data_IF_586693073533
#
_entry.id   IF_586693073533
#
_cell.length_a   1.000
_cell.length_b   1.000
_cell.length_c   1.000
_cell.angle_alpha   90.00
_cell.angle_beta   90.00
_cell.angle_gamma   90.00
#
_symmetry.space_group_name_H-M   'P 1'
#
loop_
_entity.id
_entity.type
_entity.pdbx_description
1 polymer ?
#
# COMPACT_ATOMS: atom_id res chain seq x y z
N UNK A 1 12.31 9.77 -11.10
CA UNK A 1 13.08 9.15 -10.01
C UNK A 1 13.20 7.70 -10.27
N UNK A 2 14.25 6.87 -9.73
CA UNK A 2 14.56 5.95 -10.16
C UNK A 2 14.51 4.72 -9.10
N UNK A 3 13.15 5.23 -8.13
CA UNK A 3 13.04 4.25 -6.89
C UNK A 3 11.52 4.81 -6.73
N UNK A 4 10.47 3.66 -6.46
CA UNK A 4 9.17 3.47 -6.06
C UNK A 4 8.64 4.65 -4.80
N UNK A 5 8.12 6.02 -5.21
CA UNK A 5 8.05 7.05 -4.79
C UNK A 5 6.94 7.00 -3.21
N UNK A 6 6.81 7.64 -2.33
CA UNK A 6 5.83 7.45 -0.78
C UNK A 6 4.97 7.91 -1.74
N UNK A 7 3.43 7.26 -1.51
CA UNK A 7 2.09 7.83 -2.04
C UNK A 7 1.89 7.44 -3.21
N UNK A 8 2.84 6.59 -3.68
CA UNK A 8 2.69 6.43 -5.16
C UNK A 8 1.67 4.89 -4.94
N UNK A 9 1.01 4.34 -6.44
CA UNK A 9 0.46 3.60 -6.23
C UNK A 9 0.91 2.57 -7.72
N UNK A 10 1.32 1.36 -7.47
CA UNK A 10 2.04 0.25 -8.36
C UNK A 10 1.03 -0.86 -8.65
N UNK A 11 0.85 -1.30 -9.67
CA UNK A 11 0.91 -2.87 -10.06
C UNK A 11 1.73 -3.74 -9.74
N UNK A 12 1.20 -4.29 -8.61
CA UNK A 12 2.11 -5.38 -8.02
C UNK A 12 1.98 -7.20 -8.26
N UNK A 13 2.79 -7.74 -8.35
CA UNK A 13 2.85 -9.27 -8.02
C UNK A 13 3.21 -9.49 -6.29
N UNK A 14 1.85 -10.17 -5.87
CA UNK A 14 1.88 -10.44 -4.67
C UNK A 14 1.87 -12.00 -4.13
N UNK A 15 1.57 -13.09 -5.34
CA UNK A 15 1.64 -14.13 -5.22
C UNK A 15 3.56 -14.83 -5.04
N UNK A 16 3.95 -15.47 -4.26
CA UNK A 16 2.58 -16.65 -3.45
C UNK A 16 2.48 -16.14 -1.85
N UNK A 17 1.49 -16.27 -1.76
CA UNK A 17 0.91 -15.71 -0.41
C UNK A 17 0.20 -17.26 0.31
N UNK A 18 -0.13 -17.13 1.83
CA UNK A 18 -0.46 -18.24 2.39
C UNK A 18 -1.70 -17.23 3.33
N UNK A 19 -2.65 -18.68 3.26
CA UNK A 19 -3.97 -18.37 3.54
C UNK A 19 -4.96 -16.95 3.17
N UNK A 20 -5.10 -16.14 4.49
CA UNK A 20 -6.01 -15.29 4.28
C UNK A 20 -4.96 -13.60 3.94
N UNK A 21 -3.70 -13.93 3.02
CA UNK A 21 -3.30 -12.79 2.45
C UNK A 21 -4.17 -12.56 1.34
N UNK A 22 -4.12 -11.01 1.40
CA UNK A 22 -4.74 -10.61 -0.27
C UNK A 22 -3.00 -11.22 -1.33
N UNK A 23 -3.81 -11.65 -2.04
CA UNK A 23 -2.86 -12.43 -3.26
C UNK A 23 -3.07 -11.62 -4.17
N UNK A 24 -2.83 -12.76 -5.50
CA UNK A 24 -2.74 -11.85 -7.10
C UNK A 24 -2.15 -10.77 -7.59
N UNK A 25 -2.20 -10.10 -8.36
CA UNK A 25 -1.85 -8.86 -8.65
C UNK A 25 -2.36 -7.24 -8.41
N UNK A 26 -2.03 -6.94 -7.71
CA UNK A 26 -3.01 -5.74 -7.07
C UNK A 26 -2.59 -4.52 -7.46
N UNK A 27 -3.27 -3.26 -7.59
CA UNK A 27 -2.63 -2.33 -6.98
C UNK A 27 -2.71 -2.09 -5.54
N UNK A 28 -1.36 -1.71 -5.36
CA UNK A 28 -0.51 -1.59 -3.69
C UNK A 28 -0.04 0.12 -3.78
N UNK A 29 -0.52 0.56 -2.31
CA UNK A 29 0.07 2.00 -2.55
C UNK A 29 1.52 1.56 -1.40
N UNK A 30 2.96 2.52 -2.47
CA UNK A 30 3.46 2.45 -1.24
C UNK A 30 3.21 3.61 0.25
N UNK A 31 3.83 3.04 0.74
CA UNK A 31 4.09 3.43 2.22
C UNK A 31 5.29 3.76 3.42
N UNK A 32 6.03 2.98 2.97
CA UNK A 32 7.42 3.74 3.22
C UNK A 32 8.24 4.60 2.54
N UNK A 33 9.04 5.44 3.45
CA UNK A 33 9.48 7.19 2.84
C UNK A 33 10.63 6.81 1.98
N UNK A 34 10.80 7.53 0.81
CA UNK A 34 11.77 7.50 -0.25
C UNK A 34 12.89 7.65 0.63
N UNK A 35 13.35 7.87 1.26
CA UNK A 35 14.85 7.45 1.48
C UNK A 35 15.22 6.25 1.82
N UNK A 36 14.21 5.42 2.04
CA UNK A 36 14.69 3.90 2.30
C UNK A 36 14.24 3.28 1.12
N UNK A 37 13.27 3.87 0.28
CA UNK A 37 12.96 3.05 -0.82
C UNK A 37 14.36 3.59 -2.00
N UNK A 38 15.26 4.25 -1.91
CA UNK A 38 16.43 4.77 -2.59
C UNK A 38 17.15 3.88 -2.10
N UNK A 39 17.39 3.36 -1.08
CA UNK A 39 18.55 3.07 -0.13
C UNK A 39 18.40 1.30 -0.84
N UNK A 40 17.17 0.61 -0.78
CA UNK A 40 16.84 -0.57 -0.20
C UNK A 40 15.97 -1.45 -1.60
N UNK A 41 16.72 -2.38 -1.48
CA UNK A 41 15.83 -3.66 -2.77
C UNK A 41 14.31 -3.69 -2.32
N UNK A 42 13.85 -3.52 -1.42
CA UNK A 42 12.59 -3.82 -0.94
C UNK A 42 12.05 -2.41 -0.62
N UNK A 43 10.51 -2.76 -0.57
CA UNK A 43 9.71 -1.64 -0.37
C UNK A 43 8.40 -1.87 0.12
N UNK A 44 8.05 -0.99 0.97
CA UNK A 44 7.04 -1.49 2.37
C UNK A 44 5.54 -0.93 1.39
N UNK A 45 4.56 -1.88 1.37
CA UNK A 45 3.40 -1.59 0.52
C UNK A 45 2.25 -2.19 1.12
N UNK A 46 0.89 -1.66 0.89
CA UNK A 46 -0.58 -1.76 1.45
C UNK A 46 -1.24 -2.26 0.33
N UNK A 47 -2.01 -3.60 -0.03
CA UNK A 47 -2.37 -3.66 -0.93
C UNK A 47 -4.37 -3.18 -0.90
N UNK A 48 -4.57 -2.88 -1.64
CA UNK A 48 -5.61 -1.92 -2.29
C UNK A 48 -6.65 -3.04 -2.86
N UNK A 49 -7.62 -3.63 -1.91
CA UNK A 49 -8.82 -4.21 -2.48
C UNK A 49 -10.62 -3.29 -2.59
N UNK A 50 -11.23 -3.92 -3.70
CA UNK A 50 -12.50 -3.79 -3.42
C UNK A 50 -13.17 -4.42 -2.47
N UNK A 51 -12.46 -5.46 -2.10
CA UNK A 51 -13.36 -6.38 -0.67
C UNK A 51 -13.33 -5.29 0.55
N UNK A 52 -14.64 -4.70 0.48
CA UNK A 52 -14.80 -3.67 1.86
C UNK A 52 -14.99 -4.73 3.38
N UNK A 53 -14.39 -4.46 4.30
CA UNK A 53 -14.18 -5.56 5.70
C UNK A 53 -13.83 -4.05 6.57
N UNK A 54 -15.05 -3.91 7.74
CA UNK A 54 -15.71 -3.07 8.73
C UNK A 54 -14.47 -2.81 9.77
N UNK A 55 -13.07 -2.60 9.53
CA UNK A 55 -11.58 -2.52 10.27
C UNK A 55 -11.11 -1.11 10.08
N UNK A 56 -10.79 -0.82 11.28
CA UNK A 56 -10.36 0.26 11.55
C UNK A 56 -8.85 0.75 10.87
N UNK A 57 -7.95 -0.58 10.63
CA UNK A 57 -7.36 -0.63 9.66
C UNK A 57 -7.67 -0.10 8.36
N UNK A 58 -8.64 0.08 7.70
CA UNK A 58 -9.03 -0.27 6.25
C UNK A 58 -9.30 1.46 6.33
N UNK A 59 -8.34 1.98 4.79
CA UNK A 59 -8.54 3.15 4.94
C UNK A 59 -9.66 3.26 3.26
N UNK A 60 -10.89 4.02 3.26
CA UNK A 60 -11.44 4.21 2.32
C UNK A 60 -10.49 5.13 1.06
N UNK A 61 -10.74 4.48 -0.10
CA UNK A 61 -9.94 5.64 -1.20
C UNK A 61 -10.71 5.29 -2.41
N UNK A 62 -10.98 6.52 -3.39
CA UNK A 62 -11.33 6.51 -4.63
C UNK A 62 -10.12 6.71 -5.69
N UNK A 63 -9.69 5.33 -6.44
CA UNK A 63 -8.34 5.91 -7.02
C UNK A 63 -8.87 5.18 -8.50
N UNK A 64 -8.79 5.79 -9.44
CA UNK A 64 -9.15 5.86 -11.04
C UNK A 64 -10.76 5.25 -11.10
N UNK A 65 -11.35 6.31 -10.32
CA UNK A 65 -13.00 6.14 -10.44
C UNK A 65 -13.35 4.23 -9.74
N UNK A 66 -12.36 3.77 -9.16
CA UNK A 66 -12.30 2.26 -8.75
C UNK A 66 -12.43 2.74 -7.06
N UNK A 67 -13.48 2.54 -6.59
CA UNK A 67 -14.04 2.71 -4.72
C UNK A 67 -13.22 1.61 -4.49
N UNK A 68 -12.65 1.39 -3.09
CA UNK A 68 -12.05 0.25 -2.56
C UNK A 68 -11.17 1.00 -1.03
N UNK A 69 -10.51 0.32 -0.30
CA UNK A 69 -9.45 0.20 0.89
C UNK A 69 -7.97 -0.01 0.54
N UNK A 70 -7.06 0.89 1.37
CA UNK A 70 -6.24 -0.16 1.41
C UNK A 70 -6.03 -0.55 3.03
N UNK A 71 -5.67 -1.84 2.55
CA UNK A 71 -5.51 -2.58 3.74
C UNK A 71 -4.12 -2.51 4.57
N UNK A 72 -4.36 -1.59 5.72
CA UNK A 72 -3.17 -1.59 6.45
C UNK A 72 -2.67 -2.78 7.24
N UNK A 73 -3.78 -3.30 7.56
CA UNK A 73 -3.27 -4.54 8.22
C UNK A 73 -2.73 -5.47 7.59
N UNK A 74 -2.61 -5.41 6.29
CA UNK A 74 -2.16 -6.21 5.63
C UNK A 74 -0.32 -5.84 4.73
N UNK A 75 -0.08 -4.84 5.58
CA UNK A 75 1.30 -4.04 5.11
C UNK A 75 2.42 -5.26 5.04
N UNK A 76 3.47 -5.10 3.77
CA UNK A 76 4.02 -6.23 3.33
C UNK A 76 5.61 -5.51 2.67
N UNK A 77 6.50 -6.20 3.50
CA UNK A 77 7.92 -5.85 2.49
C UNK A 77 7.77 -6.48 1.47
N UNK A 78 8.13 -6.23 0.46
CA UNK A 78 8.13 -6.69 -1.05
C UNK A 78 9.32 -6.63 -1.88
N UNK A 79 10.13 -7.57 -2.52
CA UNK A 79 11.10 -6.57 -3.85
C UNK A 79 10.61 -5.84 -4.62
N UNK A 80 11.21 -4.74 -5.05
CA UNK A 80 11.16 -4.12 -6.23
C UNK A 80 10.44 -4.18 -6.97
N UNK A 81 11.36 -5.92 -7.65
CA UNK A 81 11.07 -6.28 -8.52
C UNK A 81 9.80 -7.18 -8.79
N UNK A 82 8.32 -7.07 -7.57
CA UNK A 82 7.72 -7.57 -7.48
C UNK A 82 6.47 -5.92 -8.15
N UNK A 83 7.16 -5.13 -8.36
CA UNK A 83 6.48 -3.88 -8.95
C UNK A 83 6.46 -3.68 -10.07
N UNK A 84 4.54 -3.99 -11.22
CA UNK A 84 4.98 -4.02 -12.51
C UNK A 84 4.74 -2.44 -13.52
N UNK A 85 4.12 -2.03 -12.69
CA UNK A 85 4.37 -0.55 -13.52
C UNK A 85 3.42 0.55 -12.80
N UNK A 86 3.64 1.51 -12.33
CA UNK A 86 3.00 3.19 -11.66
C UNK A 86 2.25 3.09 -12.36
N UNK A 87 1.03 2.77 -11.68
CA UNK A 87 -0.49 3.41 -11.75
C UNK A 87 -1.00 5.08 -11.55
N UNK A 88 -0.09 5.91 -10.64
CA UNK A 88 -0.33 6.58 -10.11
C UNK A 88 -0.23 7.53 -8.91
N UNK A 89 -0.76 8.17 -8.15
CA UNK A 89 -0.41 8.54 -6.57
C UNK A 89 -1.42 8.80 -6.54
N UNK A 90 -1.75 8.44 -4.92
CA UNK A 90 -3.11 8.97 -4.16
C UNK A 90 -2.87 10.69 -3.43
N UNK A 91 -4.08 11.03 -3.30
CA UNK A 91 -4.18 12.27 -2.91
C UNK A 91 -3.54 12.83 -1.45
N UNK A 92 -3.28 13.82 -1.39
CA UNK A 92 -2.63 13.96 0.12
C UNK A 92 -3.63 13.75 0.95
N UNK A 93 -4.78 14.02 1.12
CA UNK A 93 -5.82 13.79 2.07
C UNK A 93 -5.64 12.09 2.45
N UNK A 94 -5.47 11.19 1.32
CA UNK A 94 -5.80 10.12 1.70
C UNK A 94 -4.02 9.92 2.08
N UNK A 95 -3.42 10.17 1.97
CA UNK A 95 -1.94 9.95 2.32
C UNK A 95 -2.03 10.27 4.13
N UNK A 96 -2.50 11.52 4.09
CA UNK A 96 -2.47 12.08 5.47
C UNK A 96 -3.64 10.84 6.50
N UNK A 97 -4.81 10.15 5.88
CA UNK A 97 -5.27 9.20 6.62
C UNK A 97 -4.48 8.19 7.00
N UNK A 98 -3.70 7.58 5.83
CA UNK A 98 -2.89 6.39 6.03
C UNK A 98 -2.12 6.80 7.16
N UNK A 99 -1.15 7.57 6.79
CA UNK A 99 -0.19 8.01 8.05
C UNK A 99 -0.95 8.05 9.26
N UNK A 100 -2.06 8.84 9.36
CA UNK A 100 -3.05 8.56 11.08
C UNK A 100 -2.92 7.42 11.41
N UNK A 101 -3.79 7.07 10.74
CA UNK A 101 -4.03 5.63 10.69
C UNK A 101 -2.78 4.38 11.04
N UNK A 102 -1.73 4.55 10.14
CA UNK A 102 -0.27 3.85 10.57
C UNK A 102 0.09 4.17 12.09
N UNK A 103 0.10 5.35 12.58
CA UNK A 103 0.18 5.87 13.83
C UNK A 103 -0.33 5.38 14.60
N UNK A 104 -1.60 5.17 14.60
CA UNK A 104 -2.61 5.18 15.84
C UNK A 104 -2.34 3.08 16.06
N UNK A 105 -2.17 2.42 14.87
CA UNK A 105 -2.29 1.01 14.59
C UNK A 105 -0.64 0.37 15.29
N UNK A 106 -0.07 1.61 15.53
CA UNK A 106 1.88 1.24 16.32
C UNK A 106 1.95 2.24 17.52
N UNK A 107 1.02 2.61 17.97
CA UNK A 107 1.23 3.39 19.24
C UNK A 107 0.80 2.34 20.24
N UNK A 108 1.48 2.65 21.23
CA UNK A 108 0.63 2.27 22.49
C UNK A 108 0.16 3.03 23.53
N UNK A 109 -0.75 2.69 24.19
CA UNK A 109 -1.31 3.44 24.93
C UNK A 109 -0.51 3.28 26.35
#
# INVERSE_FOLDING_TARGET
MNFPGRDEVWLAALDPVVGSEIRKTRPCLVISPDEANRALRTVIVAPMTTTERPYPTRVRVTFQATQGQVALDQIRAIDRTRLIRKLGKVSAKTAQTVSRTLVEMFTRE
#
